data_IF_185036897163
#
_entry.id   IF_185036897163
#
_cell.length_a   1.000
_cell.length_b   1.000
_cell.length_c   1.000
_cell.angle_alpha   90.00
_cell.angle_beta   90.00
_cell.angle_gamma   90.00
#
_symmetry.space_group_name_H-M   'P 1'
#
loop_
_entity.id
_entity.type
_entity.pdbx_description
1 polymer ?
#
# COMPACT_ATOMS: atom_id res chain seq x y z
N UNK A 1 -40.14 11.95 -14.75
CA UNK A 1 -39.26 11.06 -15.71
C UNK A 1 -38.34 10.46 -15.23
N UNK A 2 -37.63 10.27 -14.08
CA UNK A 2 -36.92 9.53 -14.01
C UNK A 2 -37.73 8.53 -13.49
N UNK A 3 -38.87 8.88 -12.48
CA UNK A 3 -39.68 7.16 -12.13
C UNK A 3 -40.42 6.79 -13.70
N UNK A 4 -40.29 7.23 -14.63
CA UNK A 4 -41.17 6.47 -15.58
C UNK A 4 -40.04 5.59 -16.13
N UNK A 5 -39.16 4.99 -15.91
CA UNK A 5 -38.27 4.70 -16.14
C UNK A 5 -38.26 2.88 -15.56
N UNK A 6 -37.64 1.71 -15.93
CA UNK A 6 -38.00 0.83 -15.12
C UNK A 6 -37.17 0.89 -13.60
N UNK A 7 -37.32 -0.09 -12.46
CA UNK A 7 -36.88 0.08 -11.51
C UNK A 7 -35.60 -0.41 -11.55
N UNK A 8 -34.95 -1.34 -12.38
CA UNK A 8 -33.80 -2.11 -12.81
C UNK A 8 -32.81 -0.30 -13.03
N UNK A 9 -33.38 0.56 -13.83
CA UNK A 9 -32.56 1.39 -14.88
C UNK A 9 -32.59 2.24 -13.80
N UNK A 10 -33.34 3.10 -12.65
CA UNK A 10 -33.75 3.79 -11.91
C UNK A 10 -32.38 3.28 -10.62
N UNK A 11 -32.56 2.49 -10.24
CA UNK A 11 -31.21 1.74 -9.58
C UNK A 11 -29.64 1.63 -9.93
N UNK A 12 -29.36 1.91 -11.38
CA UNK A 12 -28.24 1.69 -12.09
C UNK A 12 -27.99 3.08 -11.57
N UNK A 13 -29.11 4.28 -12.13
CA UNK A 13 -28.59 5.89 -12.67
C UNK A 13 -28.05 6.06 -11.20
N UNK A 14 -28.81 5.57 -10.24
CA UNK A 14 -28.43 6.12 -8.04
C UNK A 14 -27.62 5.18 -7.81
N UNK A 15 -26.82 4.43 -8.19
CA UNK A 15 -25.53 3.80 -8.36
C UNK A 15 -24.55 4.68 -8.74
N UNK A 16 -24.16 5.14 -10.15
CA UNK A 16 -23.71 6.34 -10.19
C UNK A 16 -23.31 7.94 -9.51
N UNK A 17 -24.22 7.91 -8.23
CA UNK A 17 -24.19 9.29 -7.76
C UNK A 17 -23.67 9.01 -6.80
N UNK A 18 -22.75 10.28 -5.93
CA UNK A 18 -22.22 10.32 -5.09
C UNK A 18 -22.35 10.27 -3.53
N UNK A 19 -22.01 10.18 -2.70
CA UNK A 19 -22.94 10.23 -1.09
C UNK A 19 -23.77 11.22 -0.60
N UNK A 20 -23.38 12.31 -1.37
CA UNK A 20 -24.13 13.93 -0.81
C UNK A 20 -25.01 13.52 -1.63
N UNK A 21 -25.27 13.67 -3.18
CA UNK A 21 -26.29 13.60 -4.31
C UNK A 21 -27.20 12.14 -4.00
N UNK A 22 -26.93 10.89 -3.60
CA UNK A 22 -27.58 9.67 -3.10
C UNK A 22 -28.41 10.40 -2.07
N UNK A 23 -28.12 10.99 -0.65
CA UNK A 23 -28.51 11.01 0.17
C UNK A 23 -29.52 12.59 0.00
N UNK A 24 -29.16 13.46 -0.40
CA UNK A 24 -30.00 14.56 -0.61
C UNK A 24 -31.11 13.79 -1.52
N UNK A 25 -31.02 13.09 -2.90
CA UNK A 25 -32.41 12.58 -3.38
C UNK A 25 -32.75 11.86 -2.91
N UNK A 26 -32.65 10.52 -1.78
CA UNK A 26 -33.65 10.17 -0.79
C UNK A 26 -34.55 10.37 0.26
N UNK A 27 -34.03 11.56 0.73
CA UNK A 27 -34.75 12.34 1.79
C UNK A 27 -35.38 13.23 0.91
N UNK A 28 -35.43 13.89 -0.42
CA UNK A 28 -36.33 14.44 -1.02
C UNK A 28 -37.89 13.82 -1.68
N UNK A 29 -37.40 12.61 -2.39
CA UNK A 29 -38.09 11.69 -2.69
C UNK A 29 -39.06 9.72 -1.92
N UNK A 30 -39.99 9.96 -1.45
CA UNK A 30 -40.12 8.78 -0.51
C UNK A 30 -40.23 7.09 -2.01
N UNK A 31 -40.48 7.46 -2.99
CA UNK A 31 -40.72 6.03 -4.30
C UNK A 31 -39.02 6.29 -4.08
N UNK A 32 -38.27 6.90 -4.40
CA UNK A 32 -36.62 6.94 -3.91
C UNK A 32 -36.00 6.38 -3.21
N UNK A 33 -36.47 6.65 -1.79
CA UNK A 33 -36.14 5.85 -0.69
C UNK A 33 -36.85 4.41 -0.46
N UNK A 34 -37.96 4.24 -1.18
CA UNK A 34 -38.10 2.88 -1.23
C UNK A 34 -37.51 2.18 -1.78
N UNK A 35 -36.96 2.65 -2.56
CA UNK A 35 -35.97 1.84 -3.72
C UNK A 35 -34.39 1.82 -3.33
N UNK A 36 -34.59 2.73 -2.19
CA UNK A 36 -33.15 2.59 -1.64
C UNK A 36 -33.52 1.35 -0.88
N UNK A 37 -34.32 1.25 0.41
CA UNK A 37 -34.55 0.16 1.06
C UNK A 37 -34.27 -1.17 0.70
N UNK A 38 -35.61 -1.24 -0.65
CA UNK A 38 -35.81 -2.57 -1.44
C UNK A 38 -34.10 -3.39 -2.31
N UNK A 39 -33.51 -2.19 -2.51
CA UNK A 39 -32.34 -2.74 -3.43
C UNK A 39 -30.50 -2.92 -2.47
N UNK A 40 -30.25 -4.14 -2.15
CA UNK A 40 -29.18 -4.40 -1.56
C UNK A 40 -27.97 -3.29 -1.99
N UNK A 41 -27.99 -3.62 -3.90
CA UNK A 41 -26.58 -2.86 -4.38
C UNK A 41 -26.47 -1.57 -3.61
N UNK A 42 -27.72 -0.82 -3.57
CA UNK A 42 -28.29 1.05 -3.10
C UNK A 42 -27.20 0.95 -1.62
N UNK A 43 -27.87 0.10 -0.95
CA UNK A 43 -27.55 0.20 0.44
C UNK A 43 -25.82 0.03 0.29
N UNK A 44 -25.59 -1.09 -0.30
CA UNK A 44 -23.57 -1.42 0.00
C UNK A 44 -23.00 -0.26 -0.93
N UNK A 45 -23.07 0.21 -1.64
CA UNK A 45 -22.20 0.99 -2.40
C UNK A 45 -22.66 2.18 -1.63
N UNK A 46 -23.77 2.81 -0.69
CA UNK A 46 -23.55 4.01 0.24
C UNK A 46 -22.97 3.59 1.63
N UNK A 47 -22.92 2.34 1.58
CA UNK A 47 -22.16 1.89 2.79
C UNK A 47 -20.87 1.92 2.81
N UNK A 48 -20.24 0.87 1.56
CA UNK A 48 -18.86 1.36 0.82
C UNK A 48 -18.36 2.92 0.89
N UNK A 49 -18.90 3.68 0.26
CA UNK A 49 -18.51 4.90 0.16
C UNK A 49 -18.37 5.60 1.96
N UNK A 50 -19.01 5.47 2.41
CA UNK A 50 -19.47 6.02 3.69
C UNK A 50 -18.38 5.63 4.84
N UNK A 51 -18.31 4.34 4.29
CA UNK A 51 -16.83 3.17 5.08
C UNK A 51 -15.38 3.71 4.33
N UNK A 52 -15.17 4.58 3.50
CA UNK A 52 -14.08 5.10 2.77
C UNK A 52 -13.64 3.73 2.23
N UNK A 53 -14.22 2.51 1.51
CA UNK A 53 -13.46 1.40 0.83
C UNK A 53 -14.22 1.02 -0.09
N UNK A 54 -12.77 0.37 -1.13
CA UNK A 54 -13.53 -0.13 -2.38
C UNK A 54 -13.97 -1.54 -2.07
N UNK A 55 -15.00 -2.11 -3.44
CA UNK A 55 -15.25 -3.07 -3.60
C UNK A 55 -14.01 -4.03 -3.82
N UNK A 56 -14.20 -5.17 -3.48
CA UNK A 56 -12.95 -6.32 -3.60
C UNK A 56 -13.71 -6.81 -4.32
N UNK A 57 -13.94 -7.38 -6.07
CA UNK A 57 -14.10 -8.45 -6.61
C UNK A 57 -13.72 -9.38 -6.60
N UNK A 58 -12.81 -9.65 -5.95
CA UNK A 58 -11.20 -11.29 -5.62
C UNK A 58 -12.56 -11.91 -4.23
N UNK A 59 -13.21 -10.85 -3.60
CA UNK A 59 -13.59 -11.64 -2.19
C UNK A 59 -14.29 -13.09 -2.54
N UNK A 60 -13.94 -14.40 -1.48
CA UNK A 60 -14.70 -15.45 -2.01
C UNK A 60 -15.82 -15.47 -1.03
N UNK A 61 -15.80 -14.41 0.20
CA UNK A 61 -16.69 -14.22 0.57
C UNK A 61 -18.24 -14.11 0.04
N UNK A 62 -19.56 -14.36 0.10
CA UNK A 62 -20.75 -13.85 -0.06
C UNK A 62 -20.32 -12.92 -2.06
N UNK A 63 -21.10 -14.19 -2.57
CA UNK A 63 -21.17 -13.97 -4.25
C UNK A 63 -22.41 -13.48 -3.88
N UNK A 64 -23.27 -12.86 -3.13
CA UNK A 64 -24.44 -12.03 -3.20
C UNK A 64 -24.25 -10.64 -2.03
N UNK A 65 -24.78 -9.26 -2.88
CA UNK A 65 -24.30 -8.09 -2.44
C UNK A 65 -24.90 -8.44 -0.89
N UNK A 66 -25.81 -8.87 -0.46
CA UNK A 66 -26.55 -8.73 0.75
C UNK A 66 -25.81 -9.32 1.86
N UNK A 67 -24.70 -10.29 1.72
CA UNK A 67 -23.50 -10.78 2.09
C UNK A 67 -22.32 -9.77 2.82
N UNK A 68 -22.36 -9.53 1.45
CA UNK A 68 -21.15 -8.30 1.67
C UNK A 68 -21.80 -7.18 2.26
N UNK A 69 -23.11 -7.06 2.06
CA UNK A 69 -23.42 -5.79 3.29
C UNK A 69 -23.60 -5.86 4.62
N UNK A 70 -23.75 -7.14 4.87
CA UNK A 70 -23.60 -7.31 6.36
C UNK A 70 -22.77 -7.37 7.21
N UNK A 71 -21.34 -7.84 6.13
CA UNK A 71 -20.16 -8.22 6.29
C UNK A 71 -19.78 -6.52 6.91
N UNK A 72 -20.00 -5.62 5.69
CA UNK A 72 -19.50 -4.09 6.13
C UNK A 72 -20.12 -3.44 6.92
N UNK A 73 -21.74 -3.78 7.69
CA UNK A 73 -22.39 -3.36 8.32
C UNK A 73 -21.80 -3.72 9.81
N UNK A 74 -21.42 -5.63 10.18
CA UNK A 74 -20.82 -5.78 10.77
C UNK A 74 -19.57 -5.60 11.41
N UNK A 75 -18.25 -5.31 10.70
CA UNK A 75 -17.06 -4.73 11.06
C UNK A 75 -17.44 -3.26 11.22
N UNK A 76 -17.95 -2.02 10.65
CA UNK A 76 -18.54 -1.13 11.15
C UNK A 76 -19.00 -1.07 12.67
N UNK A 77 -19.95 -1.60 12.48
CA UNK A 77 -20.36 -1.44 13.90
C UNK A 77 -19.17 -2.14 15.13
N UNK A 78 -18.34 -3.48 14.67
CA UNK A 78 -17.54 -3.50 15.19
C UNK A 78 -15.96 -2.57 15.76
N UNK A 79 -16.13 -1.71 14.82
CA UNK A 79 -14.78 -0.63 14.78
C UNK A 79 -15.60 0.09 15.72
N UNK A 80 -16.84 0.49 15.29
CA UNK A 80 -17.48 1.82 16.49
C UNK A 80 -17.55 1.00 17.98
N UNK A 81 -17.08 -0.36 18.44
CA UNK A 81 -17.78 -0.68 19.52
C UNK A 81 -16.23 -1.15 20.49
N UNK A 82 -14.83 -1.61 19.47
CA UNK A 82 -13.62 -1.86 19.81
C UNK A 82 -14.19 -3.36 19.53
N UNK A 83 -15.14 -4.08 19.55
CA UNK A 83 -15.62 -5.23 19.44
C UNK A 83 -15.05 -5.75 18.24
N UNK A 84 -14.04 -6.72 18.46
CA UNK A 84 -13.37 -7.90 17.86
C UNK A 84 -13.95 -9.31 17.26
N UNK A 85 -14.55 -9.59 15.96
CA UNK A 85 -15.18 -10.83 15.84
C UNK A 85 -14.45 -12.29 16.62
N UNK A 86 -13.19 -12.34 16.76
CA UNK A 86 -11.58 -12.94 17.37
C UNK A 86 -10.90 -12.50 18.13
N UNK A 87 -9.98 -12.75 18.86
CA UNK A 87 -8.85 -12.83 19.20
C UNK A 87 -8.13 -14.20 19.46
N UNK A 88 -6.68 -13.97 19.00
CA UNK A 88 -5.65 -15.07 19.09
C UNK A 88 -4.50 -14.38 19.65
N UNK A 89 -4.11 -15.58 20.26
CA UNK A 89 -2.40 -15.23 20.66
C UNK A 89 -1.26 -16.59 20.18
N UNK A 90 -0.26 -15.88 19.64
CA UNK A 90 0.51 -16.47 18.59
C UNK A 90 1.72 -16.28 19.24
N UNK A 91 2.18 -17.82 20.09
CA UNK A 91 3.69 -17.26 20.70
C UNK A 91 4.59 -17.29 19.80
N UNK A 92 5.48 -15.92 20.13
CA UNK A 92 6.78 -16.11 19.69
C UNK A 92 8.06 -17.08 20.06
N UNK A 93 8.05 -18.03 19.41
CA UNK A 93 9.28 -18.91 20.03
C UNK A 93 10.79 -18.59 19.60
N UNK A 94 11.18 -17.47 19.09
CA UNK A 94 12.40 -16.96 18.71
C UNK A 94 12.65 -15.55 19.21
N UNK A 95 13.81 -14.73 19.62
CA UNK A 95 14.51 -13.81 20.19
C UNK A 95 14.04 -12.94 19.41
N UNK A 96 13.44 -11.63 18.84
CA UNK A 96 12.79 -10.83 17.94
C UNK A 96 14.24 -9.69 18.31
N UNK A 97 13.66 -8.82 17.49
CA UNK A 97 14.72 -7.49 17.17
C UNK A 97 13.63 -6.17 17.02
N UNK A 98 14.17 -5.16 17.38
CA UNK A 98 13.14 -3.63 16.82
C UNK A 98 12.92 -3.93 15.24
N UNK A 99 13.68 -4.85 14.62
CA UNK A 99 13.11 -5.17 12.96
C UNK A 99 11.61 -6.25 13.11
N UNK A 100 10.63 -5.51 12.69
CA UNK A 100 9.53 -5.27 12.41
C UNK A 100 8.81 -5.26 10.69
N UNK A 101 7.89 -5.63 10.43
CA UNK A 101 6.97 -5.17 9.51
C UNK A 101 5.62 -6.05 9.00
N UNK A 102 4.50 -5.22 8.66
CA UNK A 102 3.61 -5.67 8.37
C UNK A 102 2.69 -5.12 6.89
N UNK A 103 2.79 -6.28 6.36
CA UNK A 103 2.22 -6.38 5.13
C UNK A 103 1.49 -6.83 4.47
N UNK A 104 0.36 -6.90 4.20
CA UNK A 104 -0.87 -7.51 3.70
C UNK A 104 -1.42 -9.08 4.31
N UNK A 105 -0.97 -8.64 5.76
CA UNK A 105 -1.68 -9.60 6.77
C UNK A 105 -0.34 -10.67 7.08
N UNK A 106 0.73 -10.22 6.34
CA UNK A 106 1.28 -11.14 7.10
C UNK A 106 2.85 -9.96 8.45
N UNK A 107 2.61 -10.69 9.83
CA UNK A 107 3.56 -9.99 10.29
C UNK A 107 4.75 -10.47 10.00
N UNK A 108 6.20 -9.62 10.16
CA UNK A 108 7.04 -10.03 10.36
C UNK A 108 8.11 -9.52 11.50
N UNK A 109 9.08 -10.27 11.83
CA UNK A 109 10.10 -10.34 13.16
C UNK A 109 11.44 -10.27 12.46
N UNK A 110 12.74 -9.73 12.77
CA UNK A 110 13.66 -10.25 12.81
C UNK A 110 14.43 -10.50 13.60
N UNK A 111 15.21 -11.89 13.53
CA UNK A 111 15.80 -12.81 14.55
C UNK A 111 16.89 -11.42 15.61
N UNK A 112 17.30 -11.93 16.65
CA UNK A 112 18.30 -11.59 17.65
C UNK A 112 20.12 -11.31 16.35
N UNK A 113 20.08 -12.25 15.95
CA UNK A 113 21.36 -12.73 15.54
C UNK A 113 20.97 -12.22 13.41
N UNK A 114 20.23 -11.50 13.27
CA UNK A 114 19.51 -10.49 12.40
C UNK A 114 20.21 -11.47 11.25
N UNK A 115 20.21 -12.83 11.03
CA UNK A 115 20.51 -13.73 9.88
C UNK A 115 19.03 -14.64 9.85
N UNK A 116 17.64 -14.39 10.14
CA UNK A 116 16.35 -15.06 10.05
C UNK A 116 15.10 -13.95 10.49
N UNK A 117 14.81 -13.76 9.14
CA UNK A 117 13.01 -13.03 8.87
C UNK A 117 11.87 -14.31 9.60
N UNK A 118 11.86 -14.16 10.69
CA UNK A 118 10.15 -14.91 11.35
C UNK A 118 9.20 -13.75 10.42
N UNK A 119 8.27 -14.81 10.09
CA UNK A 119 7.09 -14.14 9.16
C UNK A 119 5.97 -14.89 9.76
N UNK A 120 4.52 -14.52 10.03
CA UNK A 120 3.63 -15.32 10.43
C UNK A 120 2.40 -14.72 9.54
N UNK A 121 1.66 -15.44 9.07
CA UNK A 121 0.37 -15.34 7.88
C UNK A 121 -0.65 -14.74 9.16
N UNK A 122 -1.56 -13.94 9.38
CA UNK A 122 -2.61 -13.19 10.65
C UNK A 122 -3.79 -13.96 10.10
N UNK A 123 -4.12 -14.45 10.92
CA UNK A 123 -5.69 -15.16 10.45
C UNK A 123 -6.62 -14.00 10.16
N UNK A 124 -7.60 -14.33 9.60
CA UNK A 124 -8.99 -13.88 8.97
C UNK A 124 -9.86 -14.73 10.13
N UNK A 125 -9.68 -16.04 10.30
CA UNK A 125 -10.89 -16.47 11.07
C UNK A 125 -10.53 -17.67 12.13
N UNK A 126 -11.10 -17.85 13.22
CA UNK A 126 -10.35 -18.74 14.57
C UNK A 126 -10.01 -19.70 13.18
N UNK A 127 -10.27 -20.69 12.56
CA UNK A 127 -9.80 -21.98 11.72
C UNK A 127 -8.85 -21.59 11.31
N UNK A 128 -8.11 -20.33 10.83
CA UNK A 128 -7.38 -20.37 10.26
C UNK A 128 -5.62 -20.66 10.93
N UNK A 129 -5.03 -21.65 10.19
CA UNK A 129 -3.88 -22.53 10.62
C UNK A 129 -2.91 -21.12 11.11
N UNK A 130 -2.31 -21.13 11.90
CA UNK A 130 -1.05 -20.06 12.89
C UNK A 130 0.41 -20.78 13.02
N UNK A 131 1.24 -20.16 12.10
CA UNK A 131 2.50 -20.78 12.78
C UNK A 131 3.46 -19.71 12.02
N UNK A 132 4.87 -20.05 12.81
CA UNK A 132 5.82 -19.04 12.42
C UNK A 132 6.94 -19.65 11.09
N UNK A 133 7.15 -19.19 9.79
CA UNK A 133 7.97 -19.31 9.39
C UNK A 133 8.81 -18.52 9.40
N UNK A 134 10.14 -18.78 8.34
CA UNK A 134 11.42 -17.63 8.52
C UNK A 134 12.02 -17.76 6.57
N UNK A 135 12.82 -16.81 6.89
CA UNK A 135 13.47 -17.00 5.32
C UNK A 135 14.73 -16.40 5.74
N UNK A 136 16.10 -16.97 5.71
CA UNK A 136 17.20 -17.68 6.40
C UNK A 136 18.26 -16.10 5.34
N UNK A 137 19.03 -15.70 5.68
CA UNK A 137 20.09 -14.25 4.98
C UNK A 137 21.16 -14.68 5.54
N UNK A 138 21.89 -14.80 4.39
CA UNK A 138 23.54 -15.31 4.55
C UNK A 138 24.32 -14.35 5.50
N UNK A 139 23.63 -12.89 5.43
CA UNK A 139 24.80 -11.94 5.93
C UNK A 139 23.70 -11.18 7.31
N UNK A 140 24.40 -10.72 8.06
CA UNK A 140 23.73 -9.92 9.08
C UNK A 140 22.85 -8.51 8.01
N UNK A 141 21.68 -8.70 8.30
CA UNK A 141 20.42 -7.68 7.76
C UNK A 141 20.32 -6.61 8.32
N UNK A 142 20.12 -5.30 8.38
CA UNK A 142 20.17 -4.15 8.50
C UNK A 142 18.45 -3.74 8.86
N UNK A 143 17.68 -3.88 7.98
CA UNK A 143 16.14 -3.81 7.49
C UNK A 143 15.68 -4.53 6.16
N UNK A 144 14.30 -4.31 6.50
CA UNK A 144 13.55 -4.77 5.57
C UNK A 144 12.79 -4.09 4.43
N UNK A 145 12.12 -4.30 3.59
CA UNK A 145 10.83 -3.50 2.66
C UNK A 145 10.01 -4.80 2.33
N UNK A 146 8.91 -4.69 2.20
CA UNK A 146 7.87 -5.73 1.63
C UNK A 146 7.01 -5.30 0.43
N UNK A 147 6.80 -6.13 -0.42
CA UNK A 147 5.68 -5.86 -1.26
C UNK A 147 5.23 -7.39 -1.81
N UNK A 148 4.28 -7.53 -1.05
CA UNK A 148 4.08 -9.18 -1.09
C UNK A 148 2.73 -9.38 -1.98
N UNK A 149 2.30 -8.47 -2.51
CA UNK A 149 0.56 -8.17 -3.29
C UNK A 149 1.18 -8.45 -4.75
N UNK A 150 1.93 -7.24 -5.06
CA UNK A 150 2.47 -6.65 -6.33
C UNK A 150 3.14 -8.12 -6.96
N UNK A 151 4.32 -8.18 -6.05
CA UNK A 151 5.11 -9.00 -7.15
C UNK A 151 5.63 -9.91 -6.11
N UNK A 152 5.27 -10.58 -4.75
CA UNK A 152 6.10 -11.64 -4.14
C UNK A 152 7.44 -11.27 -3.46
N UNK A 153 7.60 -9.75 -3.41
CA UNK A 153 9.19 -9.75 -3.41
C UNK A 153 9.43 -9.20 -1.67
N UNK A 154 10.64 -9.28 -1.17
CA UNK A 154 11.49 -8.86 0.04
C UNK A 154 12.46 -8.17 -0.55
N UNK A 155 12.91 -6.82 -0.04
CA UNK A 155 14.33 -6.57 0.19
C UNK A 155 14.42 -6.37 1.16
N UNK A 156 16.30 -6.88 1.53
CA UNK A 156 16.50 -7.66 2.91
C UNK A 156 17.89 -6.55 2.29
N UNK A 157 17.83 -4.89 3.45
CA UNK A 157 19.33 -4.53 3.20
C UNK A 157 20.31 -4.90 4.38
N UNK A 158 21.98 -6.04 3.66
CA UNK A 158 22.40 -5.90 4.47
C UNK A 158 24.18 -5.33 4.52
N UNK A 159 24.56 -5.32 5.75
CA UNK A 159 26.09 -4.58 5.94
C UNK A 159 26.99 -6.33 6.01
N UNK A 160 27.96 -5.23 5.39
CA UNK A 160 29.26 -6.07 5.66
C UNK A 160 30.38 -5.42 6.27
N UNK A 161 31.99 -5.80 7.45
CA UNK A 161 32.10 -4.78 8.63
C UNK A 161 33.20 -4.91 7.11
N UNK A 162 33.68 -3.57 7.41
CA UNK A 162 35.24 -3.10 6.49
C UNK A 162 35.35 -3.45 5.40
N UNK A 163 35.39 -2.28 4.27
CA UNK A 163 34.53 -0.81 4.33
C UNK A 163 32.58 -1.78 4.71
N UNK A 164 32.41 -0.42 5.18
CA UNK A 164 30.55 -1.22 6.00
C UNK A 164 30.20 -0.47 4.40
N UNK A 165 29.88 -2.14 3.84
CA UNK A 165 29.65 -2.20 1.93
C UNK A 165 27.48 -2.11 2.69
N UNK A 166 27.29 -1.69 1.98
CA UNK A 166 25.63 -2.03 1.85
C UNK A 166 25.13 -2.76 0.83
N UNK A 167 24.48 -3.98 1.17
CA UNK A 167 24.09 -4.50 0.05
C UNK A 167 22.41 -4.47 -0.08
N UNK A 168 21.43 -4.73 -0.95
CA UNK A 168 20.40 -5.01 -1.09
C UNK A 168 19.82 -6.36 -1.63
N UNK A 169 19.67 -7.33 -0.64
CA UNK A 169 18.87 -8.42 -1.28
C UNK A 169 17.42 -8.60 -2.20
N UNK A 170 17.34 -8.96 -3.08
CA UNK A 170 16.24 -9.05 -3.59
C UNK A 170 15.41 -10.59 -4.15
N UNK A 171 14.73 -11.15 -2.97
CA UNK A 171 14.25 -12.10 -2.46
C UNK A 171 12.61 -12.54 -3.23
N UNK A 172 12.49 -13.25 -3.59
CA UNK A 172 11.02 -14.26 -3.52
C UNK A 172 11.02 -14.24 -2.15
N UNK A 173 9.52 -13.49 -1.41
CA UNK A 173 8.93 -13.52 -0.12
C UNK A 173 8.38 -14.93 0.05
N UNK A 174 7.79 -15.63 -0.86
CA UNK A 174 7.13 -17.20 -0.52
C UNK A 174 8.05 -18.51 -0.75
N UNK A 175 9.29 -18.35 -1.36
CA UNK A 175 10.78 -19.09 -0.87
C UNK A 175 11.53 -18.98 -0.27
N UNK A 176 11.79 -17.43 0.04
CA UNK A 176 13.11 -16.90 0.10
C UNK A 176 14.61 -17.04 -0.75
N UNK A 177 13.85 -17.30 -2.18
CA UNK A 177 15.18 -17.41 -2.89
C UNK A 177 15.38 -16.28 -3.94
N UNK A 178 15.82 -15.98 -4.61
CA UNK A 178 16.75 -15.01 -5.53
C UNK A 178 15.10 -14.28 -6.12
N UNK A 179 14.54 -13.46 -6.40
CA UNK A 179 13.53 -13.09 -7.08
C UNK A 179 13.64 -13.37 -8.78
N UNK A 180 12.43 -14.27 -9.11
CA UNK A 180 12.41 -14.27 -10.55
C UNK A 180 12.97 -13.39 -11.24
N UNK A 181 12.21 -11.94 -10.93
CA UNK A 181 12.19 -11.15 -12.06
C UNK A 181 13.25 -10.20 -12.19
N UNK A 182 14.05 -10.48 -10.80
CA UNK A 182 15.75 -9.52 -10.85
C UNK A 182 17.05 -9.95 -11.51
N UNK A 183 17.21 -9.28 -12.24
CA UNK A 183 18.10 -9.34 -13.09
C UNK A 183 19.66 -9.99 -12.41
N UNK A 184 19.61 -8.73 -11.32
CA UNK A 184 20.46 -8.82 -10.18
C UNK A 184 19.91 -9.43 -8.68
N UNK A 185 20.33 -10.63 -8.06
CA UNK A 185 19.61 -10.38 -6.90
C UNK A 185 20.30 -9.92 -5.70
N UNK A 186 21.19 -9.33 -5.92
CA UNK A 186 22.16 -8.02 -4.93
C UNK A 186 22.14 -7.04 -5.79
N UNK A 187 21.88 -5.52 -5.51
CA UNK A 187 21.97 -4.64 -5.55
C UNK A 187 22.90 -3.83 -4.52
N UNK A 188 24.27 -3.16 -4.89
CA UNK A 188 24.92 -2.60 -4.52
C UNK A 188 23.77 -1.10 -3.96
N UNK A 189 24.34 -0.71 -2.56
CA UNK A 189 23.99 0.43 -2.63
C UNK A 189 24.44 1.65 -2.21
N UNK A 190 25.54 1.17 -1.11
CA UNK A 190 26.80 2.25 -0.48
C UNK A 190 27.92 1.77 -0.07
N UNK A 191 29.11 2.13 -0.22
CA UNK A 191 29.94 1.92 0.93
C UNK A 191 30.18 3.23 1.87
N UNK A 192 30.27 2.88 3.07
CA UNK A 192 30.17 3.81 3.74
C UNK A 192 31.34 3.79 5.35
N UNK A 193 31.55 4.66 5.38
CA UNK A 193 32.90 4.53 6.83
C UNK A 193 31.75 4.51 8.38
N UNK A 194 30.83 4.67 8.26
CA UNK A 194 29.89 4.43 9.31
C UNK A 194 28.75 3.40 9.07
N UNK A 195 28.94 2.88 10.60
CA UNK A 195 28.34 1.65 10.99
C UNK A 195 27.34 1.86 11.46
N UNK A 196 25.89 0.79 11.60
CA UNK A 196 24.83 0.86 12.02
C UNK A 196 23.86 2.00 11.39
N UNK A 197 23.54 2.53 10.13
CA UNK A 197 22.11 2.83 10.02
C UNK A 197 21.55 2.49 10.52
N UNK A 198 20.17 3.41 10.17
CA UNK A 198 18.86 2.83 10.36
C UNK A 198 18.67 3.78 8.81
N UNK A 199 17.69 2.65 8.26
CA UNK A 199 17.01 2.14 6.72
C UNK A 199 16.08 2.42 7.14
N UNK A 200 14.96 3.44 5.76
CA UNK A 200 13.47 3.54 5.60
C UNK A 200 13.93 2.49 4.41
N UNK A 201 12.64 1.45 3.73
CA UNK A 201 12.28 0.74 2.59
C UNK A 201 10.86 0.84 2.68
N UNK A 202 10.76 1.41 1.13
CA UNK A 202 9.68 1.35 0.67
C UNK A 202 9.24 0.63 -0.86
N UNK A 203 8.59 0.17 -1.33
CA UNK A 203 8.34 -0.62 -2.92
C UNK A 203 7.18 -0.44 -3.20
N UNK A 204 7.64 -0.28 -5.09
CA UNK A 204 6.10 0.29 -5.76
C UNK A 204 6.38 -0.13 -6.88
N UNK A 205 5.51 -1.29 -7.28
CA UNK A 205 6.04 -1.76 -8.83
C UNK A 205 7.40 -1.95 -8.99
N UNK A 206 8.03 -1.80 -9.90
CA UNK A 206 9.36 -1.76 -10.50
C UNK A 206 10.31 -0.88 -9.28
N UNK A 207 9.98 -0.30 -8.51
CA UNK A 207 11.03 0.94 -7.91
C UNK A 207 10.92 0.80 -6.39
N UNK A 208 12.12 0.06 -6.09
CA UNK A 208 12.32 0.54 -4.65
C UNK A 208 13.31 1.96 -4.19
N UNK A 209 12.71 1.99 -2.89
CA UNK A 209 13.13 3.42 -2.66
C UNK A 209 13.80 2.82 -0.80
N UNK A 210 14.98 3.89 -0.79
CA UNK A 210 15.94 3.62 0.41
C UNK A 210 16.22 4.97 0.97
N UNK A 211 15.87 5.11 2.54
CA UNK A 211 16.28 6.54 2.62
C UNK A 211 17.66 6.17 3.85
N UNK A 212 18.53 5.89 3.62
CA UNK A 212 19.79 5.79 5.02
C UNK A 212 20.09 7.06 6.07
N UNK A 213 20.01 7.01 7.24
CA UNK A 213 20.51 7.63 8.39
C UNK A 213 21.32 7.39 9.10
N UNK A 214 22.29 8.07 9.96
CA UNK A 214 22.65 7.76 11.01
C UNK A 214 22.93 8.56 12.51
N UNK A 215 21.26 8.68 12.96
CA UNK A 215 20.56 9.80 13.74
C UNK A 215 21.03 9.81 14.99
N UNK A 216 22.05 8.15 15.62
CA UNK A 216 23.18 7.61 16.39
C UNK A 216 24.51 8.44 16.72
N UNK A 217 24.72 8.97 15.33
CA UNK A 217 26.08 9.15 15.12
C UNK A 217 26.89 10.52 15.39
N UNK A 218 27.66 11.01 16.10
CA UNK A 218 27.87 11.75 16.65
C UNK A 218 28.78 13.04 15.55
N UNK A 219 29.23 12.52 14.52
CA UNK A 219 29.92 13.03 13.11
C UNK A 219 28.77 13.42 12.61
N UNK A 220 27.53 13.21 12.57
CA UNK A 220 26.39 14.12 12.34
C UNK A 220 26.13 13.41 10.11
N UNK A 221 26.65 12.45 9.77
CA UNK A 221 27.14 12.05 8.32
C UNK A 221 24.99 12.28 7.57
N UNK A 222 25.74 12.91 6.41
CA UNK A 222 24.24 13.56 5.49
C UNK A 222 23.63 12.07 5.54
N UNK A 223 22.21 12.03 5.51
CA UNK A 223 21.21 11.36 5.42
C UNK A 223 21.09 11.47 3.92
N UNK A 224 20.87 9.96 3.47
CA UNK A 224 21.44 9.34 1.85
C UNK A 224 19.81 8.92 1.65
N UNK A 225 19.71 9.17 0.07
CA UNK A 225 18.04 8.21 -0.28
C UNK A 225 18.75 8.19 -1.65
N UNK A 226 17.94 6.63 -2.03
CA UNK A 226 18.09 5.96 -3.13
C UNK A 226 16.69 5.61 -3.86
N UNK A 227 16.64 5.71 -5.15
CA UNK A 227 15.66 5.31 -5.86
C UNK A 227 16.48 4.22 -6.50
N UNK A 228 16.43 2.40 -6.40
CA UNK A 228 16.62 1.62 -7.58
C UNK A 228 15.33 1.54 -8.44
N UNK A 229 15.46 0.84 -9.62
CA UNK A 229 14.77 0.31 -10.53
C UNK A 229 15.08 -1.25 -9.85
N UNK A 230 14.04 -2.23 -9.13
CA UNK A 230 15.08 -2.93 -8.90
C UNK A 230 15.44 -4.84 -9.47
N UNK A 231 14.58 -4.57 -10.82
CA UNK A 231 14.46 -5.36 -11.61
C UNK A 231 15.67 -5.47 -12.31
N UNK A 232 15.98 -4.38 -13.00
CA UNK A 232 17.23 -4.00 -13.73
C UNK A 232 18.52 -4.23 -12.45
N UNK A 233 18.30 -3.61 -11.22
CA UNK A 233 19.80 -3.33 -10.42
C UNK A 233 19.75 -1.65 -10.72
N UNK A 234 19.01 -1.17 -11.33
CA UNK A 234 19.19 0.28 -12.05
C UNK A 234 18.94 1.64 -10.73
N UNK A 235 20.13 2.59 -11.01
CA UNK A 235 20.03 3.50 -9.90
C UNK A 235 19.27 4.60 -10.80
N UNK A 236 17.94 4.96 -9.84
CA UNK A 236 17.03 5.78 -10.84
C UNK A 236 17.19 7.60 -10.36
N UNK A 237 17.94 6.85 -8.74
CA UNK A 237 18.20 9.03 -8.22
C UNK A 237 18.64 8.37 -6.82
N UNK A 238 19.64 9.60 -6.70
CA UNK A 238 20.42 9.54 -5.60
C UNK A 238 20.45 10.71 -5.15
N UNK A 239 20.37 11.27 -3.58
CA UNK A 239 20.02 12.49 -2.87
C UNK A 239 20.87 12.42 -1.72
N UNK A 240 21.81 13.31 -1.33
CA UNK A 240 22.41 13.56 -0.36
C UNK A 240 21.72 14.82 0.53
N UNK A 241 21.22 14.58 1.82
CA UNK A 241 20.97 15.50 2.55
C UNK A 241 21.46 15.98 3.84
N UNK A 242 21.38 17.19 4.45
CA UNK A 242 22.30 17.11 5.66
C UNK A 242 21.61 16.12 6.77
N UNK A 243 22.25 15.79 7.78
CA UNK A 243 22.27 14.89 8.74
C UNK A 243 20.67 14.97 9.35
N UNK A 244 19.54 14.50 9.75
CA UNK A 244 18.60 14.59 10.19
C UNK A 244 17.48 15.26 9.26
N UNK A 245 17.79 15.26 8.11
CA UNK A 245 16.52 15.65 6.99
C UNK A 245 15.28 15.01 6.82
N UNK A 246 15.53 13.35 6.72
CA UNK A 246 15.01 12.29 6.25
C UNK A 246 15.17 11.18 6.63
N UNK A 247 13.88 10.95 7.42
CA UNK A 247 13.82 9.46 8.17
C UNK A 247 13.12 8.58 7.36
N UNK A 248 11.94 8.58 6.44
CA UNK A 248 11.52 7.52 6.02
C UNK A 248 11.02 8.11 4.46
N UNK A 249 10.66 7.27 3.99
CA UNK A 249 9.66 7.69 2.20
C UNK A 249 8.37 6.90 2.24
N UNK A 250 7.54 7.71 1.42
CA UNK A 250 6.36 7.15 1.33
C UNK A 250 5.91 7.43 -0.73
N UNK A 251 5.70 6.33 -1.36
CA UNK A 251 5.02 6.73 -2.40
C UNK A 251 3.55 7.09 -2.82
N UNK A 252 3.59 8.40 -3.19
CA UNK A 252 2.19 8.79 -3.24
C UNK A 252 1.35 8.40 -4.52
N UNK A 253 2.39 8.01 -5.55
CA UNK A 253 1.85 6.99 -6.90
C UNK A 253 3.19 6.73 -7.31
N UNK A 254 3.23 5.28 -8.23
CA UNK A 254 4.29 4.14 -8.89
C UNK A 254 5.26 5.80 -9.25
N UNK A 255 5.31 6.64 -9.13
CA UNK A 255 6.43 7.91 -10.13
C UNK A 255 6.48 8.78 -8.79
N UNK A 256 5.66 9.22 -7.81
CA UNK A 256 5.97 10.22 -7.12
C UNK A 256 6.43 9.71 -5.77
N UNK A 257 6.95 10.25 -4.94
CA UNK A 257 7.48 9.76 -3.43
C UNK A 257 7.19 11.16 -2.58
N UNK A 258 7.13 10.83 -1.76
CA UNK A 258 6.78 11.99 -0.47
C UNK A 258 8.24 11.84 0.48
N UNK A 259 8.61 12.39 1.05
CA UNK A 259 9.95 12.34 2.06
C UNK A 259 9.28 13.26 2.98
N UNK A 260 9.36 12.89 4.22
CA UNK A 260 9.06 14.50 5.44
C UNK A 260 10.89 14.80 5.60
N UNK A 261 10.54 16.32 5.78
CA UNK A 261 12.00 16.98 6.15
C UNK A 261 11.72 17.27 7.38
N UNK A 262 12.57 16.92 8.02
CA UNK A 262 12.32 17.44 9.60
C UNK A 262 13.20 18.66 9.54
N UNK A 263 14.19 19.49 8.77
CA UNK A 263 15.10 20.19 9.14
C UNK A 263 14.48 21.55 8.68
N UNK A 264 13.25 21.87 7.70
CA UNK A 264 12.24 22.24 7.06
C UNK A 264 10.80 22.37 7.64
N UNK A 265 10.76 21.83 8.28
CA UNK A 265 9.17 21.31 8.60
C UNK A 265 8.40 21.19 7.34
N UNK A 266 8.43 20.25 7.00
CA UNK A 266 8.09 19.98 5.46
C UNK A 266 7.74 19.19 5.01
N UNK A 267 7.00 18.63 3.75
CA UNK A 267 6.72 17.21 3.20
C UNK A 267 7.53 17.62 1.78
N UNK A 268 8.35 16.54 1.47
CA UNK A 268 9.02 17.25 0.03
C UNK A 268 8.44 16.10 -0.95
N UNK A 269 8.49 16.25 -1.71
CA UNK A 269 7.30 15.89 -2.94
C UNK A 269 8.48 16.03 -3.99
N UNK A 270 8.73 14.24 -4.19
CA UNK A 270 10.00 14.02 -5.88
C UNK A 270 9.43 13.14 -6.48
N UNK A 271 9.28 13.69 -8.28
CA UNK A 271 9.74 12.32 -9.23
C UNK A 271 10.73 11.64 -9.36
N UNK A 272 10.24 10.72 -9.69
CA UNK A 272 10.75 9.28 -10.14
C UNK A 272 11.05 10.13 -11.34
N UNK A 273 12.79 9.83 -11.96
CA UNK A 273 12.77 9.93 -13.08
C UNK A 273 12.65 9.00 -14.65
N UNK A 274 12.06 9.56 -15.52
CA UNK A 274 11.82 8.32 -16.66
C UNK A 274 13.14 7.91 -16.76
N UNK A 275 13.00 6.58 -18.11
CA UNK A 275 13.94 6.03 -18.61
C UNK A 275 15.27 6.84 -19.45
N UNK A 276 14.77 8.23 -19.62
CA UNK A 276 16.04 8.77 -20.27
C UNK A 276 15.93 10.41 -19.58
N UNK A 277 15.72 10.69 -18.40
CA UNK A 277 15.66 11.80 -17.95
C UNK A 277 16.86 12.05 -16.83
N UNK A 278 17.37 13.19 -16.39
CA UNK A 278 18.24 12.94 -15.58
C UNK A 278 17.36 13.48 -14.05
N UNK A 279 18.23 12.65 -12.82
CA UNK A 279 17.50 12.76 -12.13
C UNK A 279 17.65 14.13 -11.04
N UNK A 280 16.18 14.37 -10.93
CA UNK A 280 16.39 16.04 -10.22
C UNK A 280 16.92 15.99 -8.71
N UNK A 281 17.36 17.20 -9.19
CA UNK A 281 18.02 17.83 -8.07
C UNK A 281 17.44 18.49 -6.86
N UNK A 282 16.43 18.93 -7.07
CA UNK A 282 15.29 19.24 -5.85
C UNK A 282 14.17 19.06 -5.88
N UNK A 283 13.54 18.82 -4.95
CA UNK A 283 11.81 18.59 -4.98
C UNK A 283 10.90 19.31 -5.42
N UNK A 284 10.14 18.41 -6.46
CA UNK A 284 9.20 19.06 -7.60
C UNK A 284 8.24 19.87 -6.71
N UNK A 285 7.45 19.65 -5.50
CA UNK A 285 6.65 20.63 -4.81
C UNK A 285 7.12 20.57 -3.23
N UNK A 286 7.09 21.25 -1.99
CA UNK A 286 7.28 21.12 -0.88
C UNK A 286 6.25 21.57 -0.10
N UNK A 287 5.60 21.26 0.28
CA UNK A 287 4.59 21.39 1.55
C UNK A 287 4.79 21.70 3.08
N UNK A 288 4.61 22.94 3.28
CA UNK A 288 5.16 23.20 4.65
C UNK A 288 4.10 22.79 5.86
N UNK A 289 4.67 21.87 6.75
CA UNK A 289 3.55 21.73 7.81
C UNK A 289 3.24 23.29 8.78
N UNK A 290 2.17 23.20 9.50
CA UNK A 290 2.12 24.15 10.24
C UNK A 290 3.10 24.16 11.54
N UNK A 291 3.00 25.78 11.27
CA UNK A 291 4.42 26.31 12.78
C UNK A 291 4.18 25.67 13.99
N UNK A 292 5.04 25.24 14.44
CA UNK A 292 4.98 24.89 16.30
C UNK A 292 4.86 25.91 16.96
N UNK A 293 4.63 25.75 18.32
CA UNK A 293 4.78 26.66 19.30
C UNK A 293 6.06 27.22 19.74
N UNK A 294 6.45 28.54 20.54
CA UNK A 294 7.53 28.73 20.55
C UNK A 294 8.16 27.90 21.41
N UNK A 295 9.67 27.47 21.46
CA UNK A 295 10.10 26.24 22.48
C UNK A 295 10.32 24.96 21.82
N UNK A 296 9.32 24.32 20.95
CA UNK A 296 9.26 22.89 20.29
C UNK A 296 10.27 23.11 19.09
N UNK A 297 10.35 21.99 18.56
CA UNK A 297 11.12 21.56 17.57
C UNK A 297 10.82 20.36 16.94
N UNK A 298 10.93 19.83 15.64
CA UNK A 298 11.00 18.65 15.09
C UNK A 298 11.89 17.77 15.28
N UNK A 299 12.10 16.86 16.23
CA UNK A 299 12.83 16.34 16.52
C UNK A 299 12.97 15.02 15.19
N UNK A 300 11.95 14.59 14.62
CA UNK A 300 11.66 13.24 14.22
C UNK A 300 10.57 13.08 13.30
N UNK A 301 10.74 13.50 11.75
CA UNK A 301 9.39 13.29 10.92
C UNK A 301 9.68 12.17 10.44
N UNK A 302 8.55 10.86 10.65
CA UNK A 302 8.40 9.59 9.41
C UNK A 302 7.12 9.91 9.38
N UNK A 303 6.92 9.12 8.07
CA UNK A 303 5.81 8.62 7.75
C UNK A 303 5.54 7.08 6.90
N UNK A 304 4.37 6.65 7.14
CA UNK A 304 4.36 5.61 6.91
C UNK A 304 3.16 4.82 5.70
N UNK A 305 2.92 4.44 4.70
CA UNK A 305 1.56 4.77 3.35
C UNK A 305 1.70 3.26 3.69
N UNK A 306 0.45 3.04 4.23
CA UNK A 306 -0.23 0.88 3.62
C UNK A 306 -1.70 0.71 3.82
N UNK A 307 -2.59 0.54 2.38
CA UNK A 307 -1.25 -0.44 1.39
C UNK A 307 -1.00 0.67 0.41
N UNK A 308 0.37 0.17 0.20
CA UNK A 308 1.67 0.97 -0.86
C UNK A 308 0.45 1.37 -2.13
N UNK A 309 0.67 2.52 -3.02
CA UNK A 309 0.16 2.40 -4.50
C UNK A 309 -0.07 1.30 -5.22
N UNK A 310 -0.32 0.84 -6.27
CA UNK A 310 0.00 -0.55 -6.95
C UNK A 310 0.08 0.14 -8.44
N UNK A 311 0.91 -0.36 -9.61
CA UNK A 311 1.43 -0.12 -10.77
C UNK A 311 -0.03 -0.85 -11.67
N UNK A 312 -0.89 -1.24 -11.01
CA UNK A 312 -2.05 -1.83 -11.45
C UNK A 312 -2.77 -1.40 -10.92
N UNK A 313 -3.94 -0.33 -11.34
CA UNK A 313 -5.25 0.06 -10.45
C UNK A 313 -6.16 -0.89 -9.97
N UNK A 314 -6.28 -1.47 -9.02
CA UNK A 314 -7.77 -2.19 -9.09
C UNK A 314 -8.52 -1.63 -10.34
N UNK A 315 -9.26 -3.24 -10.94
CA UNK A 315 -9.46 -2.75 -11.82
C UNK A 315 -10.93 -2.06 -11.96
N UNK A 316 -10.67 -0.79 -12.21
CA UNK A 316 -11.78 0.02 -12.70
C UNK A 316 -13.02 -1.17 -12.59
N UNK A 317 -14.12 -0.98 -11.85
CA UNK A 317 -15.76 -1.05 -12.19
C UNK A 317 -15.83 -1.65 -13.80
N UNK A 318 -15.55 -2.49 -14.52
CA UNK A 318 -15.63 -2.63 -15.41
C UNK A 318 -16.88 -2.16 -16.41
N UNK A 319 -16.89 -1.08 -17.26
CA UNK A 319 -18.07 -0.24 -17.61
C UNK A 319 -18.92 -1.40 -17.87
N UNK A 320 -20.22 -1.72 -17.15
CA UNK A 320 -20.94 -2.84 -16.98
C UNK A 320 -21.18 -2.98 -18.26
N UNK A 321 -20.24 -4.40 -19.23
CA UNK A 321 -20.66 -4.68 -20.70
C UNK A 321 -22.64 -4.55 -20.73
N UNK A 322 -22.81 -3.69 -21.57
CA UNK A 322 -24.18 -3.86 -21.64
C UNK A 322 -24.46 -5.16 -22.24
N UNK A 323 -25.62 -5.21 -21.77
CA UNK A 323 -26.26 -6.94 -21.36
C UNK A 323 -26.92 -6.33 -23.06
N UNK A 324 -26.29 -7.35 -23.91
CA UNK A 324 -26.56 -7.64 -25.56
C UNK A 324 -28.05 -8.28 -25.51
N UNK A 325 -28.78 -6.54 -25.53
CA UNK A 325 -30.38 -7.22 -26.04
C UNK A 325 -30.03 -6.60 -27.78
N UNK A 326 -30.37 -7.88 -27.97
CA UNK A 326 -31.03 -8.36 -29.30
C UNK A 326 -31.15 -7.40 -30.31
N UNK A 327 -30.36 -7.42 -31.70
CA UNK A 327 -30.45 -7.25 -32.57
C UNK A 327 -31.54 -8.75 -33.11
N UNK A 328 -32.87 -8.72 -32.73
CA UNK A 328 -33.87 -9.33 -33.31
C UNK A 328 -34.79 -8.53 -33.50
N UNK A 329 -34.91 -7.37 -34.36
CA UNK A 329 -36.32 -6.78 -35.17
C UNK A 329 -35.84 -6.04 -36.26
N UNK A 330 -34.88 -6.57 -37.60
CA UNK A 330 -34.83 -6.25 -38.14
C UNK A 330 -35.03 -7.08 -39.62
N UNK A 331 -35.34 -8.20 -38.94
CA UNK A 331 -35.68 -9.41 -40.43
C UNK A 331 -37.23 -9.95 -40.56
N UNK A 332 -37.86 -8.97 -39.69
CA UNK A 332 -39.69 -8.95 -40.07
C UNK A 332 -40.42 -8.14 -41.27
N UNK A 333 -39.22 -7.45 -41.72
CA UNK A 333 -39.60 -5.98 -42.74
C UNK A 333 -39.52 -6.21 -44.29
N UNK A 334 -38.33 -7.31 -44.61
CA UNK A 334 -38.15 -7.95 -45.77
C UNK A 334 -39.12 -8.54 -46.53
N UNK A 335 -40.45 -9.39 -46.17
CA UNK A 335 -41.17 -10.18 -46.81
C UNK A 335 -42.87 -9.31 -46.66
N UNK A 336 -42.54 -8.41 -47.50
CA UNK A 336 -43.74 -8.31 -48.04
C UNK A 336 -43.71 -6.70 -49.18
N UNK A 337 -42.94 -7.55 -50.34
CA UNK A 337 -43.49 -6.60 -51.80
C UNK A 337 -43.48 -7.54 -52.56
#
# INVERSE_FOLDING_TARGET
MLLQLPPEIVVRILCFLDLAELASIIQADSTLHAYFKAFPILQYRFATQAAQVEDNPRSTHGSVVTERLALLNSREQGWARLNFDFQRTIPVRHHPTGIYDLVGGVYLLGDDGRRRLHYCKLPSTPADPTGWSHIDVDCTFVDVGLNIYEHDLIAVVTTKPHPTERRCHILQFSTGKPHPLARSPVLFVSKSRWPRPSIGIEIVGVHLALVITHFLNPLQPCDQFYVFEWQTGTLKMKVHAPNHTYASVVFLSPTLLLLPNTRTAALDVWAIPAADTDAPTHALVTLALPQLAPGYVLVRLASRGEPNPTTHPAPAPAPASAPAFATARDEALRTRR
#
